data_IF_527835531939
#
_entry.id   IF_527835531939
#
_cell.length_a   1.000
_cell.length_b   1.000
_cell.length_c   1.000
_cell.angle_alpha   90.00
_cell.angle_beta   90.00
_cell.angle_gamma   90.00
#
_symmetry.space_group_name_H-M   'P 1'
#
loop_
_entity.id
_entity.type
_entity.pdbx_description
1 polymer ?
#
# COMPACT_ATOMS: atom_id res chain seq x y z
N UNK A 1 3.42 -2.44 -4.07
CA UNK A 1 4.76 -2.84 -4.75
C UNK A 1 5.75 -3.63 -4.15
N UNK A 2 5.34 -3.72 -2.61
CA UNK A 2 6.35 -4.60 -1.67
C UNK A 2 5.56 -5.98 -1.51
N UNK A 3 4.43 -6.04 -2.27
CA UNK A 3 3.92 -7.95 -1.82
C UNK A 3 4.38 -7.99 -3.52
N UNK A 4 4.93 -7.29 -4.17
CA UNK A 4 5.15 -8.17 -5.69
C UNK A 4 7.25 -8.09 -5.57
N UNK A 5 7.98 -7.09 -5.21
CA UNK A 5 8.96 -6.82 -4.97
C UNK A 5 9.39 -5.57 -3.91
N UNK A 6 10.17 -6.16 -2.93
CA UNK A 6 10.73 -4.75 -1.99
C UNK A 6 11.42 -3.85 -2.84
N UNK A 7 11.04 -2.85 -2.19
CA UNK A 7 11.35 -1.34 -2.47
C UNK A 7 11.12 -0.20 -1.70
N UNK A 8 12.23 0.66 -1.22
CA UNK A 8 12.40 1.62 -0.40
C UNK A 8 12.46 2.67 -0.81
N UNK A 9 12.37 2.89 -2.38
CA UNK A 9 12.49 3.98 -2.87
C UNK A 9 13.47 4.41 -4.07
N UNK A 10 14.45 3.82 -3.67
CA UNK A 10 15.51 3.66 -4.52
C UNK A 10 16.11 2.00 -5.59
N UNK A 11 17.72 2.09 -5.11
CA UNK A 11 17.99 0.29 -5.82
C UNK A 11 18.15 -0.16 -4.04
N UNK A 12 17.77 -1.66 -4.46
CA UNK A 12 17.84 -2.37 -3.71
C UNK A 12 19.02 -3.81 -3.47
N UNK A 13 19.16 -4.56 -2.87
CA UNK A 13 19.66 -5.55 -2.86
C UNK A 13 19.03 -6.67 -3.33
N UNK A 14 19.71 -8.09 -4.47
CA UNK A 14 18.76 -9.14 -4.82
C UNK A 14 18.34 -10.05 -3.38
N UNK A 15 17.10 -10.99 -3.24
CA UNK A 15 16.98 -11.82 -2.39
C UNK A 15 17.91 -12.50 -1.88
N UNK A 16 19.22 -12.24 -2.38
CA UNK A 16 20.44 -13.59 -1.98
C UNK A 16 21.50 -12.61 -1.39
N UNK A 17 21.06 -11.29 -1.51
CA UNK A 17 22.30 -10.21 -1.23
C UNK A 17 23.12 -9.78 -1.43
N UNK A 18 23.61 -10.81 -2.85
CA UNK A 18 24.82 -10.19 -3.69
C UNK A 18 25.06 -9.79 -4.82
N UNK A 19 23.86 -8.99 -5.55
CA UNK A 19 23.79 -7.82 -6.29
C UNK A 19 23.22 -6.79 -6.21
N UNK A 20 23.42 -5.62 -6.45
CA UNK A 20 22.71 -3.99 -6.00
C UNK A 20 21.79 -4.37 -7.62
N UNK A 21 20.21 -4.49 -7.63
CA UNK A 21 19.25 -4.16 -8.38
C UNK A 21 18.79 -2.90 -7.87
N UNK A 22 18.25 -2.50 -9.57
CA UNK A 22 16.81 -1.82 -9.70
C UNK A 22 15.78 -2.39 -9.84
N UNK A 23 15.00 -2.34 -8.46
CA UNK A 23 13.89 -3.25 -8.31
C UNK A 23 12.22 -3.37 -9.94
N UNK A 24 12.62 -1.48 -10.08
CA UNK A 24 11.53 -1.43 -11.09
C UNK A 24 12.28 -1.65 -12.59
N UNK A 25 13.29 -2.09 -13.16
CA UNK A 25 13.54 -3.05 -13.97
C UNK A 25 13.29 -4.41 -14.07
N UNK A 26 12.44 -5.09 -12.51
CA UNK A 26 12.18 -6.15 -12.70
C UNK A 26 10.85 -6.92 -13.44
N UNK A 27 10.67 -8.13 -13.62
CA UNK A 27 9.47 -8.52 -13.56
C UNK A 27 8.65 -8.79 -13.04
N UNK A 28 8.86 -8.61 -11.57
CA UNK A 28 8.23 -8.73 -10.51
C UNK A 28 7.19 -7.46 -10.08
N UNK A 29 8.47 -6.47 -10.73
CA UNK A 29 7.45 -4.79 -10.68
C UNK A 29 6.61 -4.50 -11.97
N UNK A 30 6.95 -5.22 -12.61
CA UNK A 30 5.59 -5.31 -13.94
C UNK A 30 4.30 -6.03 -13.40
N UNK A 31 4.66 -6.58 -12.72
CA UNK A 31 3.15 -8.03 -12.08
C UNK A 31 2.29 -7.07 -11.45
N UNK A 32 3.62 -6.41 -9.86
CA UNK A 32 2.61 -5.31 -9.24
C UNK A 32 2.04 -4.20 -10.00
N UNK A 33 2.54 -3.13 -11.55
CA UNK A 33 1.79 -2.32 -11.90
C UNK A 33 0.45 -3.26 -12.79
N UNK A 34 0.68 -4.11 -13.25
CA UNK A 34 -0.62 -5.30 -13.71
C UNK A 34 -1.33 -5.45 -13.16
N UNK A 35 -1.25 -5.55 -11.86
CA UNK A 35 -2.18 -6.37 -10.65
C UNK A 35 -2.62 -4.27 -9.97
N UNK A 36 -2.35 -2.88 -10.20
CA UNK A 36 -2.37 -2.12 -9.76
C UNK A 36 -3.61 -1.40 -11.14
N UNK A 37 -2.81 -1.67 -12.06
CA UNK A 37 -3.54 -1.07 -13.03
C UNK A 37 -5.26 -2.27 -13.24
N UNK A 38 -5.06 -3.32 -12.81
CA UNK A 38 -6.63 -4.16 -12.74
C UNK A 38 -7.43 -3.49 -11.66
N UNK A 39 -6.84 -3.09 -10.30
CA UNK A 39 -7.61 -2.63 -9.77
C UNK A 39 -8.14 -1.16 -9.66
N UNK A 40 -7.05 -0.48 -11.01
CA UNK A 40 -7.43 0.95 -11.00
C UNK A 40 -8.86 0.85 -12.06
N UNK A 41 -8.65 -0.16 -13.22
CA UNK A 41 -9.56 -0.32 -14.08
C UNK A 41 -10.67 -0.64 -13.58
N UNK A 42 -11.37 -1.62 -12.59
CA UNK A 42 -12.08 -1.77 -11.83
C UNK A 42 -12.85 -0.52 -10.52
N UNK A 43 -12.08 0.42 -10.82
CA UNK A 43 -12.25 1.82 -10.12
C UNK A 43 -12.22 1.33 -8.42
N UNK A 44 -11.15 0.41 -7.93
CA UNK A 44 -10.65 0.15 -6.81
C UNK A 44 -9.66 0.95 -6.19
N UNK A 45 -9.43 1.25 -6.94
CA UNK A 45 -8.59 2.50 -6.81
C UNK A 45 -8.83 4.02 -6.60
N UNK A 46 -8.41 4.53 -5.88
CA UNK A 46 -8.63 6.31 -5.82
C UNK A 46 -7.78 6.88 -7.26
N UNK A 47 -9.06 7.68 -8.30
CA UNK A 47 -8.75 8.23 -9.42
C UNK A 47 -7.32 9.48 -9.20
N UNK A 48 -7.35 9.66 -7.46
CA UNK A 48 -6.26 10.61 -6.91
C UNK A 48 -5.18 10.26 -6.69
N UNK A 49 -4.57 8.74 -6.51
CA UNK A 49 -3.96 8.19 -5.88
C UNK A 49 -2.09 8.88 -5.84
N UNK A 50 -2.27 9.39 -6.86
CA UNK A 50 -0.58 9.86 -7.41
C UNK A 50 -1.13 11.06 -7.20
N UNK A 51 -1.36 12.10 -6.53
CA UNK A 51 -2.00 13.65 -6.56
C UNK A 51 -2.44 13.54 -5.16
N UNK A 52 -3.55 13.05 -4.42
CA UNK A 52 -3.37 13.29 -3.07
C UNK A 52 -2.28 13.25 -2.30
N UNK A 53 -2.49 14.52 -0.83
CA UNK A 53 -1.75 14.74 -0.37
C UNK A 53 -1.65 13.94 1.22
N UNK A 54 -1.00 13.88 1.91
CA UNK A 54 -1.20 13.71 3.76
C UNK A 54 -2.86 13.94 4.32
N UNK A 55 -2.56 15.57 3.86
CA UNK A 55 -4.28 16.27 4.13
C UNK A 55 -5.52 15.56 3.67
N UNK A 56 -5.59 15.73 2.46
CA UNK A 56 -6.15 15.74 1.73
C UNK A 56 -6.73 13.77 2.16
N UNK A 57 -5.95 13.13 1.89
CA UNK A 57 -6.17 11.32 2.17
C UNK A 57 -6.67 11.75 3.83
N UNK A 58 -6.24 12.33 4.81
CA UNK A 58 -6.87 12.48 6.20
C UNK A 58 -8.16 13.33 6.11
N UNK A 59 -8.66 13.90 5.52
CA UNK A 59 -10.08 14.50 5.00
C UNK A 59 -10.83 13.78 4.41
N UNK A 60 -10.51 12.40 3.77
CA UNK A 60 -11.07 11.54 3.61
C UNK A 60 -11.73 10.54 4.42
N UNK A 61 -10.85 10.04 4.84
CA UNK A 61 -10.65 9.15 6.06
C UNK A 61 -11.87 9.85 7.20
N UNK A 62 -11.64 10.89 7.52
CA UNK A 62 -12.50 11.63 8.47
C UNK A 62 -13.96 12.13 7.96
N UNK A 63 -14.27 11.31 6.66
CA UNK A 63 -16.16 11.72 6.41
C UNK A 63 -16.52 11.05 7.52
N UNK A 64 -17.69 11.68 7.04
CA UNK A 64 -19.22 10.70 8.20
C UNK A 64 -19.32 9.35 7.50
N UNK A 65 -19.80 9.64 6.28
CA UNK A 65 -19.63 8.66 5.61
C UNK A 65 -18.36 7.84 4.94
N UNK A 66 -17.72 6.31 5.50
CA UNK A 66 -16.94 5.32 4.98
C UNK A 66 -16.58 5.35 3.75
N UNK A 67 -15.94 5.86 3.10
CA UNK A 67 -15.65 5.63 1.23
C UNK A 67 -14.20 5.01 0.88
N UNK A 68 -13.89 3.91 2.22
CA UNK A 68 -12.35 3.94 2.08
C UNK A 68 -12.22 2.52 2.35
N UNK A 69 -12.36 1.35 2.07
CA UNK A 69 -12.77 -0.15 2.37
C UNK A 69 -11.74 -0.86 2.75
N UNK A 70 -10.43 -0.32 2.38
CA UNK A 70 -8.71 -1.00 3.01
C UNK A 70 -7.97 0.49 2.44
N UNK A 71 -7.20 0.51 3.59
CA UNK A 71 -5.91 1.72 3.59
C UNK A 71 -4.38 1.05 4.01
N UNK A 72 -3.26 1.48 3.54
CA UNK A 72 -2.39 0.70 4.13
C UNK A 72 -1.66 2.22 4.98
N UNK A 73 -1.21 2.12 6.44
CA UNK A 73 -0.35 2.98 7.07
C UNK A 73 0.86 2.70 7.92
N UNK A 74 2.07 2.94 7.78
CA UNK A 74 3.06 3.37 8.55
C UNK A 74 3.26 3.65 10.14
N UNK A 75 1.76 3.87 10.78
CA UNK A 75 1.54 4.19 12.12
C UNK A 75 -0.01 4.82 12.11
N UNK A 76 -0.11 4.42 13.58
CA UNK A 76 -1.35 4.94 13.71
C UNK A 76 -1.50 6.80 13.82
N UNK A 77 -0.21 7.19 13.92
CA UNK A 77 -0.67 8.68 13.82
C UNK A 77 -0.75 9.42 12.44
N UNK A 78 -0.71 8.46 11.50
CA UNK A 78 -1.07 8.78 10.10
C UNK A 78 -2.67 8.51 10.09
N UNK A 79 -3.87 8.41 10.58
CA UNK A 79 -4.65 8.35 10.89
C UNK A 79 -4.99 10.07 11.40
N UNK A 80 -6.14 10.60 11.05
CA UNK A 80 -6.63 11.32 11.98
C UNK A 80 -7.46 11.18 13.09
N UNK A 81 -7.60 11.55 14.01
CA UNK A 81 -8.31 11.78 14.92
C UNK A 81 -8.57 10.67 15.78
N UNK A 82 -7.79 9.30 16.03
CA UNK A 82 -8.07 8.45 16.25
C UNK A 82 -8.83 8.12 17.77
N UNK A 83 -9.08 8.71 18.30
CA UNK A 83 -9.48 8.98 19.33
C UNK A 83 -11.34 9.02 19.26
N UNK A 84 -11.52 9.76 18.60
CA UNK A 84 -12.89 10.35 18.70
C UNK A 84 -13.47 10.19 16.38
N UNK A 85 -12.75 9.26 15.93
CA UNK A 85 -13.11 8.95 14.28
C UNK A 85 -13.83 7.72 14.56
N UNK A 86 -15.00 7.65 14.27
CA UNK A 86 -16.08 6.56 14.22
C UNK A 86 -15.70 5.54 13.50
N UNK A 87 -14.94 5.71 12.16
CA UNK A 87 -14.32 4.83 11.06
C UNK A 87 -13.57 4.23 11.51
N UNK A 88 -12.62 4.93 12.45
CA UNK A 88 -11.52 3.72 12.81
C UNK A 88 -11.51 3.05 13.50
N UNK A 89 -13.09 3.50 14.73
CA UNK A 89 -13.29 2.46 15.92
C UNK A 89 -13.79 1.25 14.99
N UNK A 90 -14.06 1.17 13.43
CA UNK A 90 -14.81 -0.18 12.85
C UNK A 90 -14.03 -0.78 12.08
N UNK A 91 -12.19 -0.24 12.12
CA UNK A 91 -11.51 -0.63 11.26
C UNK A 91 -10.34 -1.80 12.01
N UNK A 92 -10.48 -2.56 11.24
CA UNK A 92 -9.36 -3.96 11.69
C UNK A 92 -8.43 -3.73 10.94
N UNK A 93 -7.54 -4.01 11.83
CA UNK A 93 -5.43 -4.22 11.59
C UNK A 93 -5.54 -6.14 10.41
N UNK A 94 -5.10 -5.89 9.68
CA UNK A 94 -5.57 -7.41 8.40
C UNK A 94 -3.94 -7.47 8.68
N UNK A 95 -3.65 -8.64 8.14
CA UNK A 95 -2.45 -9.21 7.63
C UNK A 95 -1.95 -8.58 6.62
N UNK A 96 -0.87 -8.11 6.05
CA UNK A 96 -0.47 -8.25 4.71
C UNK A 96 -1.09 -9.25 3.88
N UNK A 97 -1.92 -9.07 2.82
CA UNK A 97 -2.10 -10.02 1.98
C UNK A 97 -0.82 -10.70 1.04
N UNK A 98 -0.58 -12.08 1.17
CA UNK A 98 0.24 -12.79 0.62
C UNK A 98 -0.48 -13.41 -0.77
N UNK A 99 0.55 -13.41 -1.89
CA UNK A 99 0.26 -14.18 -3.29
C UNK A 99 0.36 -15.50 -3.08
N UNK A 100 -0.07 -16.02 -3.52
CA UNK A 100 -0.22 -17.78 -3.40
C UNK A 100 1.19 -18.52 -3.70
N UNK A 101 0.93 -17.62 -4.96
CA UNK A 101 3.19 -18.15 -5.32
C UNK A 101 3.67 -16.97 -4.63
N UNK A 102 4.68 -17.30 -3.34
CA UNK A 102 6.42 -17.28 -3.07
C UNK A 102 5.93 -15.97 -3.32
N UNK A 103 6.27 -15.36 -2.07
CA UNK A 103 6.36 -13.95 -1.49
C UNK A 103 7.24 -14.51 -0.02
N UNK A 104 7.90 -14.31 -0.01
CA UNK A 104 8.79 -14.02 1.49
C UNK A 104 8.84 -12.38 1.81
N UNK A 105 7.47 -12.57 3.03
CA UNK A 105 7.30 -11.04 3.64
C UNK A 105 8.86 -10.92 4.76
N UNK A 106 9.57 -9.97 4.26
CA UNK A 106 10.43 -9.91 5.79
C UNK A 106 9.50 -8.63 6.54
N UNK A 107 9.35 -8.52 7.56
CA UNK A 107 8.61 -7.52 8.65
C UNK A 107 9.87 -7.03 9.47
N UNK A 108 10.27 -5.91 9.43
CA UNK A 108 11.25 -5.56 10.57
C UNK A 108 10.63 -5.08 12.05
#
# INVERSE_FOLDING_TARGET
MNAFIFWNGGLSLSDDGTEVIAPFTQDAWREGLTYLNELSSEGLLSANIFTDDGQQFKAILNQETPIVGLTTAGSLSNWPDVKNNKNFAEMEMIEPLKRTRRCTVYTI
#
